data_IF_290900568012
#
_entry.id   IF_290900568012
#
_cell.length_a   1.000
_cell.length_b   1.000
_cell.length_c   1.000
_cell.angle_alpha   90.00
_cell.angle_beta   90.00
_cell.angle_gamma   90.00
#
_symmetry.space_group_name_H-M   'P 1'
#
loop_
_entity.id
_entity.type
_entity.pdbx_description
1 polymer ?
#
# COMPACT_ATOMS: atom_id res chain seq x y z
N UNK A 1 -11.13 10.02 21.09
CA UNK A 1 -9.97 10.35 21.64
C UNK A 1 -9.38 8.53 21.73
N UNK A 2 -10.03 7.59 21.89
CA UNK A 2 -9.69 6.37 21.52
C UNK A 2 -8.96 6.15 20.52
N UNK A 3 -9.66 6.20 19.39
CA UNK A 3 -9.45 5.58 17.92
C UNK A 3 -7.71 6.63 17.44
N UNK A 4 -7.71 7.76 17.90
CA UNK A 4 -6.24 7.97 17.87
C UNK A 4 -5.02 7.56 18.37
N UNK A 5 -5.43 6.72 19.46
CA UNK A 5 -4.38 6.09 20.21
C UNK A 5 -4.16 4.88 20.16
N UNK A 6 -4.93 4.05 19.31
CA UNK A 6 -4.46 2.53 18.36
C UNK A 6 -4.41 2.78 17.37
N UNK A 7 -4.89 4.06 16.48
CA UNK A 7 -4.72 4.12 15.00
C UNK A 7 -2.90 4.03 14.89
N UNK A 8 -1.73 4.18 15.66
CA UNK A 8 -0.22 3.79 15.35
C UNK A 8 0.05 2.14 15.11
N UNK A 9 -0.87 1.61 16.50
CA UNK A 9 -0.49 0.28 16.18
C UNK A 9 -1.27 -0.26 14.90
N UNK A 10 -2.44 0.14 14.39
CA UNK A 10 -3.59 -0.65 13.23
C UNK A 10 -2.50 -0.05 11.86
N UNK A 11 -1.67 1.08 11.91
CA UNK A 11 -0.89 1.57 11.13
C UNK A 11 0.39 0.36 10.52
N UNK A 12 1.09 0.32 11.86
CA UNK A 12 1.76 -0.94 12.46
C UNK A 12 1.82 -2.01 11.41
N UNK A 13 0.64 -2.49 12.22
CA UNK A 13 0.22 -3.40 11.12
C UNK A 13 -0.58 -3.71 9.87
N UNK A 14 -1.26 -2.87 9.34
CA UNK A 14 -1.53 -2.73 8.13
C UNK A 14 0.02 -2.57 7.47
N UNK A 15 1.00 -1.56 7.87
CA UNK A 15 2.30 -1.86 6.86
C UNK A 15 2.94 -3.42 7.21
N UNK A 16 3.15 -3.93 8.35
CA UNK A 16 3.82 -4.92 8.03
C UNK A 16 2.98 -6.16 7.44
N UNK A 17 1.82 -6.64 7.87
CA UNK A 17 0.86 -7.39 6.78
C UNK A 17 0.71 -7.55 5.55
N UNK A 18 1.09 -6.02 4.70
CA UNK A 18 1.23 -5.73 3.06
C UNK A 18 2.14 -5.80 3.12
N UNK A 19 3.80 -5.47 3.50
CA UNK A 19 5.01 -6.12 3.79
C UNK A 19 4.94 -7.74 3.14
N UNK A 20 4.32 -7.85 4.27
CA UNK A 20 4.55 -9.68 4.30
C UNK A 20 3.63 -10.48 3.13
N UNK A 21 2.60 -10.19 2.97
CA UNK A 21 1.74 -10.56 2.11
C UNK A 21 2.37 -10.22 0.17
N UNK A 22 3.08 -8.86 0.18
CA UNK A 22 3.66 -8.71 -0.80
C UNK A 22 4.91 -9.91 -1.19
N UNK A 23 5.74 -10.15 0.18
CA UNK A 23 6.49 -10.89 0.20
C UNK A 23 6.11 -12.25 -0.51
N UNK A 24 5.22 -12.40 0.56
CA UNK A 24 4.97 -14.52 0.32
C UNK A 24 3.97 -14.66 -1.04
N UNK A 25 3.31 -13.44 -1.87
CA UNK A 25 2.93 -13.98 -2.98
C UNK A 25 3.65 -13.36 -3.64
N UNK A 26 4.77 -12.28 -3.81
CA UNK A 26 5.96 -12.35 -4.88
C UNK A 26 6.98 -13.74 -4.98
N UNK A 27 7.01 -14.62 -3.77
CA UNK A 27 7.97 -15.78 -3.83
C UNK A 27 7.18 -16.97 -4.03
N UNK A 28 5.78 -16.97 -3.96
CA UNK A 28 4.24 -17.87 -4.59
C UNK A 28 4.63 -17.67 -5.64
N UNK A 29 4.64 -16.72 -6.35
CA UNK A 29 4.23 -16.69 -7.94
C UNK A 29 5.59 -16.55 -8.80
N UNK A 30 7.12 -16.32 -7.96
CA UNK A 30 8.01 -16.72 -8.19
C UNK A 30 8.50 -18.24 -8.32
N UNK A 31 8.50 -19.19 -7.55
CA UNK A 31 8.14 -20.15 -7.49
C UNK A 31 7.46 -20.91 -8.37
N UNK A 32 6.60 -20.71 -8.47
CA UNK A 32 5.28 -20.77 -10.14
C UNK A 32 6.15 -21.05 -11.07
N UNK A 33 6.56 -19.58 -11.80
CA UNK A 33 7.24 -19.38 -12.67
C UNK A 33 8.76 -20.31 -13.04
N UNK A 34 9.61 -20.47 -11.58
CA UNK A 34 10.20 -21.24 -11.85
C UNK A 34 10.18 -22.87 -12.70
N UNK A 35 9.02 -23.29 -11.32
CA UNK A 35 8.45 -24.48 -11.91
C UNK A 35 8.04 -25.00 -13.02
N UNK A 36 7.21 -23.61 -13.78
CA UNK A 36 7.31 -23.24 -15.23
C UNK A 36 8.17 -23.51 -16.39
N UNK A 37 9.51 -23.11 -15.87
CA UNK A 37 10.49 -22.63 -16.52
C UNK A 37 11.25 -24.18 -16.76
N UNK A 38 11.29 -24.83 -15.84
CA UNK A 38 11.90 -26.49 -15.81
C UNK A 38 10.72 -27.33 -16.72
N UNK A 39 9.34 -26.86 -16.55
CA UNK A 39 8.65 -27.40 -17.30
C UNK A 39 8.68 -27.38 -19.04
N UNK A 40 9.69 -26.18 -19.31
CA UNK A 40 9.90 -25.66 -20.50
C UNK A 40 8.69 -25.49 -21.23
N UNK A 41 7.41 -24.67 -20.53
CA UNK A 41 6.32 -23.73 -21.07
C UNK A 41 6.53 -22.48 -21.06
N UNK A 42 7.76 -21.98 -20.43
CA UNK A 42 8.18 -20.52 -20.29
C UNK A 42 9.39 -20.01 -20.91
N UNK A 43 9.68 -19.06 -22.02
CA UNK A 43 10.71 -18.68 -22.86
C UNK A 43 11.45 -17.47 -22.67
N UNK A 44 10.64 -16.71 -21.27
CA UNK A 44 11.43 -15.59 -21.21
C UNK A 44 12.16 -15.47 -19.83
N UNK A 45 12.89 -14.36 -19.88
CA UNK A 45 13.66 -14.28 -18.23
C UNK A 45 12.80 -13.18 -17.77
N UNK A 46 12.01 -14.32 -16.40
CA UNK A 46 11.54 -13.34 -15.33
C UNK A 46 11.99 -12.50 -14.24
N UNK A 47 12.55 -11.66 -13.55
CA UNK A 47 13.65 -11.14 -12.59
C UNK A 47 12.46 -11.26 -11.17
N UNK A 48 12.94 -11.99 -9.94
CA UNK A 48 12.23 -11.61 -8.51
C UNK A 48 11.91 -10.31 -9.00
N UNK A 49 12.04 -9.20 -8.73
CA UNK A 49 11.47 -8.02 -8.84
C UNK A 49 10.16 -8.08 -9.68
N UNK A 50 10.25 -8.50 -10.74
CA UNK A 50 8.75 -8.76 -12.07
C UNK A 50 7.67 -9.38 -10.50
N UNK A 51 8.44 -10.17 -10.02
CA UNK A 51 7.52 -11.30 -9.11
C UNK A 51 6.65 -10.82 -8.09
N UNK A 52 7.89 -9.62 -6.98
CA UNK A 52 7.67 -9.28 -6.26
C UNK A 52 6.97 -7.86 -6.06
N UNK A 53 6.75 -6.85 -7.61
CA UNK A 53 5.93 -6.12 -8.21
C UNK A 53 4.07 -6.49 -8.10
N UNK A 54 4.47 -7.74 -9.10
CA UNK A 54 3.38 -8.29 -9.17
C UNK A 54 2.40 -8.54 -7.77
N UNK A 55 3.48 -8.98 -6.77
CA UNK A 55 3.12 -9.32 -5.26
C UNK A 55 2.35 -8.06 -4.74
N UNK A 56 3.39 -6.59 -4.62
CA UNK A 56 3.03 -5.71 -4.50
C UNK A 56 1.52 -5.23 -4.61
N UNK A 57 1.26 -5.08 -5.64
CA UNK A 57 0.03 -4.88 -6.35
C UNK A 57 -1.23 -5.69 -5.94
N UNK A 58 -0.56 -6.84 -5.78
CA UNK A 58 -1.83 -7.85 -5.47
C UNK A 58 -2.36 -7.47 -3.41
N UNK A 59 -0.93 -6.91 -2.87
CA UNK A 59 -1.43 -6.96 -1.51
C UNK A 59 -2.42 -5.93 -1.21
N UNK A 60 -2.74 -5.14 -2.01
CA UNK A 60 -3.60 -4.03 -1.69
C UNK A 60 -5.20 -5.04 -1.65
N UNK A 61 -5.34 -4.50 -0.46
CA UNK A 61 -7.15 -5.06 -0.44
C UNK A 61 -7.98 -3.72 -0.09
N UNK A 62 -9.05 -4.40 -0.81
CA UNK A 62 -10.19 -3.64 -1.43
C UNK A 62 -11.54 -3.94 -0.40
N UNK A 63 -11.76 -3.11 0.67
CA UNK A 63 -12.86 -4.15 1.56
C UNK A 63 -14.47 -3.32 1.07
N UNK A 64 -14.56 -2.88 0.30
CA UNK A 64 -15.59 -2.11 -0.33
C UNK A 64 -16.72 -3.50 -0.42
N UNK A 65 -16.86 -4.54 -0.37
CA UNK A 65 -17.70 -5.66 -0.41
C UNK A 65 -18.03 -5.89 1.12
N UNK A 66 -16.85 -5.78 2.13
CA UNK A 66 -16.68 -6.36 3.33
C UNK A 66 -17.02 -5.18 4.16
N UNK A 67 -17.90 -3.93 3.42
CA UNK A 67 -18.11 -2.94 4.40
C UNK A 67 -19.29 -2.87 4.08
N UNK A 68 -19.75 -3.47 3.01
CA UNK A 68 -21.55 -3.48 2.71
C UNK A 68 -22.19 -4.38 3.30
N UNK A 69 -21.48 -5.44 3.82
CA UNK A 69 -22.13 -6.68 4.36
C UNK A 69 -21.93 -6.14 6.07
N UNK A 70 -20.99 -5.32 6.49
CA UNK A 70 -21.05 -4.92 8.11
C UNK A 70 -22.04 -3.56 8.36
N UNK A 71 -22.15 -2.87 7.06
CA UNK A 71 -23.16 -1.83 7.22
C UNK A 71 -24.66 -2.70 7.54
N UNK A 72 -25.09 -3.77 6.88
CA UNK A 72 -26.04 -4.61 7.19
C UNK A 72 -26.47 -5.21 8.31
N UNK A 73 -25.13 -5.38 8.83
CA UNK A 73 -25.22 -6.21 10.28
C UNK A 73 -25.17 -5.40 11.58
N UNK A 74 -25.47 -4.05 11.06
CA UNK A 74 -25.11 -3.04 12.22
C UNK A 74 -24.15 -2.73 13.09
N UNK A 75 -23.00 -3.17 12.60
CA UNK A 75 -21.24 -3.72 13.07
C UNK A 75 -21.41 -1.73 14.37
N UNK A 76 -20.35 -1.97 15.37
CA UNK A 76 -19.91 -0.74 15.92
C UNK A 76 -19.12 0.31 14.92
N UNK A 77 -19.16 1.49 15.05
CA UNK A 77 -18.86 2.46 13.89
C UNK A 77 -17.12 2.65 14.23
N UNK A 78 -16.60 1.89 15.65
CA UNK A 78 -15.44 1.90 15.60
C UNK A 78 -14.48 0.90 14.35
N UNK A 79 -15.50 -0.29 14.41
CA UNK A 79 -14.58 -1.38 13.83
C UNK A 79 -14.87 -1.18 11.56
N UNK A 80 -15.58 -0.21 11.25
CA UNK A 80 -16.14 0.12 10.14
C UNK A 80 -14.71 1.12 9.95
N UNK A 81 -14.51 2.28 11.22
CA UNK A 81 -13.48 3.24 10.93
C UNK A 81 -12.34 2.67 10.32
N UNK A 82 -12.17 1.39 11.39
CA UNK A 82 -10.76 1.00 11.53
C UNK A 82 -10.40 0.46 10.03
N UNK A 83 -11.40 -0.89 9.71
CA UNK A 83 -11.50 -1.54 8.56
C UNK A 83 -10.93 -0.71 7.18
N UNK A 84 -12.04 0.19 7.63
CA UNK A 84 -11.35 1.73 6.17
C UNK A 84 -10.57 1.97 6.22
N UNK A 85 -9.74 2.22 7.61
CA UNK A 85 -8.44 2.86 7.84
C UNK A 85 -7.62 1.82 7.34
N UNK A 86 -7.12 0.27 7.42
CA UNK A 86 -6.53 -0.30 6.88
C UNK A 86 -6.33 -0.56 5.63
N UNK A 87 -7.44 -0.72 4.61
CA UNK A 87 -7.46 -0.27 3.70
C UNK A 87 -6.96 0.23 2.38
N UNK A 88 -6.97 1.77 3.16
CA UNK A 88 -6.36 2.92 2.39
C UNK A 88 -5.45 2.93 2.74
N UNK A 89 -4.81 2.22 3.58
CA UNK A 89 -3.27 2.40 3.89
C UNK A 89 -2.55 1.16 3.44
N UNK A 90 -3.01 0.46 3.66
CA UNK A 90 -2.76 -0.96 2.95
C UNK A 90 -2.59 -0.55 0.88
N UNK A 91 -3.42 0.48 0.54
CA UNK A 91 -3.14 0.85 -0.95
C UNK A 91 -1.98 1.61 -1.05
N UNK A 92 -1.60 2.76 0.08
CA UNK A 92 -0.50 3.38 -0.45
C UNK A 92 0.57 2.66 0.20
N UNK A 93 0.50 1.74 0.89
CA UNK A 93 1.79 0.96 1.21
C UNK A 93 2.14 -0.24 -0.20
N UNK A 94 1.43 -0.80 -0.55
CA UNK A 94 1.15 -1.52 -2.14
C UNK A 94 1.97 -0.30 -3.31
N UNK A 95 2.05 1.12 -3.16
CA UNK A 95 1.77 1.88 -3.99
C UNK A 95 3.84 2.45 -4.41
N UNK A 96 3.85 2.18 -2.73
CA UNK A 96 5.15 2.21 -2.23
C UNK A 96 5.97 1.29 -2.34
N UNK A 97 5.83 0.26 -1.94
CA UNK A 97 6.79 -0.79 -2.39
C UNK A 97 7.09 -1.47 -3.88
N UNK A 98 5.82 -1.12 -4.75
CA UNK A 98 5.89 -0.87 -5.88
C UNK A 98 6.73 -0.28 -7.13
N UNK A 99 6.66 1.34 -6.12
CA UNK A 99 7.66 1.91 -6.60
C UNK A 99 9.02 1.93 -6.41
N UNK A 100 9.38 1.59 -4.84
CA UNK A 100 10.77 0.85 -4.48
C UNK A 100 11.51 -0.18 -5.53
N UNK A 101 10.31 -1.29 -5.87
CA UNK A 101 10.86 -2.52 -6.73
C UNK A 101 11.36 -1.76 -7.79
N UNK A 102 10.50 -0.86 -8.80
CA UNK A 102 10.79 -0.15 -9.90
C UNK A 102 12.19 0.32 -9.57
N UNK A 103 12.09 1.26 -8.45
CA UNK A 103 13.61 1.82 -7.97
C UNK A 103 14.85 1.07 -7.83
N UNK A 104 14.49 -0.23 -7.66
CA UNK A 104 15.76 -0.96 -7.23
C UNK A 104 16.01 -2.13 -8.57
N UNK A 105 15.25 -1.91 -9.45
CA UNK A 105 15.71 -2.13 -10.90
C UNK A 105 16.54 -1.36 -12.24
N UNK A 106 17.94 -1.01 -11.31
CA UNK A 106 18.74 -0.45 -12.30
C UNK A 106 18.58 -1.38 -13.75
N UNK A 107 18.80 -0.62 -14.68
CA UNK A 107 19.04 -1.12 -16.29
C UNK A 107 20.64 -1.19 -16.31
N UNK A 108 20.95 -2.57 -16.15
CA UNK A 108 21.84 -3.19 -16.55
C UNK A 108 23.54 -3.39 -15.94
N UNK A 109 23.08 -3.18 -14.03
CA UNK A 109 24.48 -2.85 -13.17
C UNK A 109 24.15 -4.39 -12.51
N UNK A 110 24.98 -5.82 -12.97
CA UNK A 110 24.61 -6.87 -12.22
C UNK A 110 25.94 -7.15 -11.25
N UNK A 111 25.42 -6.30 -9.84
CA UNK A 111 26.05 -6.59 -8.69
C UNK A 111 25.53 -7.14 -7.66
N UNK A 112 25.47 -8.61 -7.51
CA UNK A 112 24.79 -8.98 -6.62
C UNK A 112 25.51 -8.52 -5.24
N UNK A 113 25.32 -7.40 -5.08
CA UNK A 113 26.31 -7.32 -3.56
C UNK A 113 24.57 -6.21 -2.87
N UNK A 114 24.14 -6.31 -1.44
CA UNK A 114 23.03 -5.85 -1.01
C UNK A 114 23.31 -4.49 -0.98
N UNK A 115 23.40 -3.92 -1.72
CA UNK A 115 23.52 -2.19 -1.57
C UNK A 115 22.71 -1.27 -0.57
N UNK A 116 23.51 -1.14 0.67
CA UNK A 116 22.42 -0.37 1.90
C UNK A 116 22.20 0.97 0.97
N UNK A 117 22.91 1.57 0.09
CA UNK A 117 22.95 2.74 -0.48
C UNK A 117 21.62 2.61 -1.65
N UNK A 118 21.24 1.48 -2.17
CA UNK A 118 19.60 0.95 -2.87
C UNK A 118 18.64 1.12 -1.68
N UNK A 119 18.88 0.52 -0.70
CA UNK A 119 18.03 0.28 0.61
C UNK A 119 17.54 1.56 0.84
N UNK A 120 18.40 2.82 1.18
CA UNK A 120 18.64 4.14 1.76
C UNK A 120 17.74 4.92 0.65
N UNK A 121 18.25 4.91 -0.56
CA UNK A 121 17.59 4.99 -1.53
C UNK A 121 16.29 4.87 -1.64
N UNK A 122 15.46 3.63 -1.54
CA UNK A 122 14.37 3.16 -1.65
C UNK A 122 13.33 3.89 -0.35
N UNK A 123 13.70 3.63 1.23
CA UNK A 123 13.52 4.19 2.06
C UNK A 123 13.28 5.80 2.10
N UNK A 124 13.90 6.51 1.16
CA UNK A 124 13.89 7.62 1.06
C UNK A 124 12.80 8.73 -0.24
N UNK A 125 12.69 7.31 -1.01
CA UNK A 125 11.73 7.60 -2.20
C UNK A 125 10.36 7.04 -1.20
N UNK A 126 10.40 6.47 -0.95
CA UNK A 126 9.14 5.79 0.37
C UNK A 126 8.58 7.19 1.44
N UNK A 127 9.48 7.54 1.94
CA UNK A 127 9.62 8.76 2.83
C UNK A 127 8.76 10.29 2.02
N UNK A 128 9.28 10.42 1.05
CA UNK A 128 9.07 11.55 0.11
C UNK A 128 7.57 11.33 -0.82
N UNK A 129 7.01 10.29 -1.41
CA UNK A 129 6.60 9.51 -1.57
C UNK A 129 4.79 9.93 -0.39
N UNK A 130 5.23 8.89 0.21
CA UNK A 130 4.43 8.93 1.46
C UNK A 130 3.65 10.28 2.26
N UNK A 131 5.30 11.15 3.16
CA UNK A 131 4.77 12.46 2.93
C UNK A 131 4.23 13.44 1.83
N UNK A 132 4.52 13.44 0.72
CA UNK A 132 3.95 14.28 -0.04
C UNK A 132 2.45 14.11 -0.70
N UNK A 133 2.09 12.58 -0.44
CA UNK A 133 0.42 12.26 -0.43
C UNK A 133 -0.39 12.35 0.76
N UNK A 134 0.27 12.49 1.64
CA UNK A 134 -0.14 12.83 3.15
C UNK A 134 -0.83 14.40 3.32
N UNK A 135 0.64 15.41 2.68
CA UNK A 135 0.19 16.62 2.95
C UNK A 135 -0.55 16.89 1.77
N UNK A 136 -0.89 16.50 0.49
CA UNK A 136 -1.71 16.51 -0.25
C UNK A 136 -3.09 15.94 0.17
N UNK A 137 -2.87 14.67 0.74
CA UNK A 137 -4.47 14.98 1.55
C UNK A 137 -4.73 15.50 2.28
N UNK A 138 -4.03 15.99 2.96
CA UNK A 138 -4.63 17.24 4.75
C UNK A 138 -4.71 18.41 3.80
N UNK A 139 -3.88 19.10 2.82
CA UNK A 139 -4.23 20.14 2.26
C UNK A 139 -5.98 20.03 1.77
N UNK A 140 -6.02 19.32 0.74
CA UNK A 140 -7.52 18.87 0.33
C UNK A 140 -8.62 19.15 1.09
N UNK A 141 -7.91 18.05 1.88
CA UNK A 141 -8.92 17.84 3.49
C UNK A 141 -9.46 19.02 4.10
N UNK A 142 -8.45 19.75 4.37
CA UNK A 142 -8.64 21.50 5.15
C UNK A 142 -9.91 22.45 4.13
N UNK A 143 -9.26 22.36 2.38
CA UNK A 143 -9.89 23.12 1.49
C UNK A 143 -11.19 22.61 1.51
N UNK A 144 -11.40 21.36 1.29
CA UNK A 144 -13.22 20.60 1.67
C UNK A 144 -13.51 21.32 3.14
N UNK A 145 -13.29 21.09 4.03
CA UNK A 145 -13.74 20.99 5.48
C UNK A 145 -14.28 23.14 5.22
N UNK A 146 -13.18 23.80 4.82
CA UNK A 146 -13.67 25.32 4.77
C UNK A 146 -14.76 25.65 3.58
N UNK A 147 -14.48 24.90 2.33
CA UNK A 147 -15.42 25.21 1.41
C UNK A 147 -17.23 24.79 1.50
N UNK A 148 -16.75 23.46 2.12
CA UNK A 148 -18.25 23.23 3.51
C UNK A 148 -19.09 23.70 4.37
N UNK A 149 -17.96 24.65 5.24
CA UNK A 149 -18.64 24.78 6.49
C UNK A 149 -19.21 26.93 5.40
N UNK A 150 -18.10 26.93 4.40
CA UNK A 150 -18.66 28.77 4.05
C UNK A 150 -19.93 27.80 3.55
N UNK A 151 -19.97 27.36 2.32
CA UNK A 151 -21.60 26.75 2.18
C UNK A 151 -22.45 26.55 3.23
N UNK A 152 -22.46 26.04 4.31
CA UNK A 152 -23.63 26.23 5.51
C UNK A 152 -23.91 27.25 5.95
N UNK A 153 -22.68 28.43 6.28
CA UNK A 153 -22.97 29.55 6.42
C UNK A 153 -23.57 30.33 5.85
N UNK A 154 -23.70 30.55 4.51
CA UNK A 154 -24.59 31.01 3.66
C UNK A 154 -26.21 30.36 2.90
N UNK A 155 -26.21 29.19 3.73
CA UNK A 155 -27.53 28.54 3.46
C UNK A 155 -28.62 29.17 4.97
N UNK A 156 -28.16 29.05 6.11
CA UNK A 156 -28.40 29.24 6.87
C UNK A 156 -28.30 31.02 7.68
N UNK A 157 -28.44 31.78 7.06
CA UNK A 157 -28.30 33.50 7.81
C UNK A 157 -29.26 33.58 8.82
#
# INVERSE_FOLDING_TARGET
RHFFRNLGSILAYAFLGTAISCFVIGSLIYGCVMLMKVTGTLGGDFYFTDCLFFGAILSATDPVTVLAIFHELQVDVELYALLFGESVLNDAVAIVLSSSIVAYQPAGDNSHTFDITAMFKSIGIFLGIFSGSFAMGAATGVVTALISSTMLLCLFP
#
